data_IF_353061412085
#
_entry.id   IF_353061412085
#
_cell.length_a   1.000
_cell.length_b   1.000
_cell.length_c   1.000
_cell.angle_alpha   90.00
_cell.angle_beta   90.00
_cell.angle_gamma   90.00
#
_symmetry.space_group_name_H-M   'P 1'
#
loop_
_entity.id
_entity.type
_entity.pdbx_description
1 polymer ?
#
# COMPACT_ATOMS: atom_id res chain seq x y z
N UNK A 1 -6.87 17.18 16.76
CA UNK A 1 -6.85 17.35 16.35
C UNK A 1 -6.60 15.98 16.42
N UNK A 2 -6.18 16.01 16.47
CA UNK A 2 -5.68 15.16 15.88
C UNK A 2 -5.81 14.74 15.21
N UNK A 3 -5.92 15.62 15.16
CA UNK A 3 -5.28 15.32 14.51
C UNK A 3 -4.66 13.91 13.80
N UNK A 4 -4.73 13.20 14.23
CA UNK A 4 -3.51 11.99 14.50
C UNK A 4 -4.71 11.03 13.31
N UNK A 5 -4.13 10.90 12.59
CA UNK A 5 -4.11 10.26 11.48
C UNK A 5 -4.10 8.59 11.99
N UNK A 6 -5.17 7.96 11.49
CA UNK A 6 -5.10 6.41 11.64
C UNK A 6 -4.35 5.78 10.74
N UNK A 7 -3.89 4.75 10.95
CA UNK A 7 -3.44 3.79 10.09
C UNK A 7 -4.43 3.27 9.00
N UNK A 8 -5.71 3.51 9.36
CA UNK A 8 -6.67 2.83 8.39
C UNK A 8 -7.32 3.98 7.54
N UNK A 9 -7.13 5.17 7.95
CA UNK A 9 -7.48 6.35 7.57
C UNK A 9 -6.43 6.19 6.21
N UNK A 10 -5.07 6.11 6.53
CA UNK A 10 -4.22 5.80 5.63
C UNK A 10 -3.98 4.88 4.68
N UNK A 11 -4.15 4.24 5.07
CA UNK A 11 -4.60 2.61 3.61
C UNK A 11 -5.71 2.86 3.17
N UNK A 12 -6.79 3.25 3.47
CA UNK A 12 -8.21 3.70 2.91
C UNK A 12 -7.59 4.64 1.92
N UNK A 13 -7.00 5.88 1.95
CA UNK A 13 -6.85 7.32 1.44
C UNK A 13 -5.82 6.79 0.42
N UNK A 14 -4.98 5.72 0.68
CA UNK A 14 -3.63 5.86 -0.31
C UNK A 14 -4.67 4.49 -1.41
N UNK A 15 -5.28 3.46 -0.86
CA UNK A 15 -6.17 2.85 -2.05
C UNK A 15 -6.96 3.13 -2.84
N UNK A 16 -7.80 4.47 -2.49
CA UNK A 16 -8.47 5.08 -3.35
C UNK A 16 -7.54 5.79 -4.03
N UNK A 17 -6.17 6.19 -4.19
CA UNK A 17 -5.22 6.62 -4.79
C UNK A 17 -4.85 6.37 -5.81
N UNK A 18 -4.28 4.64 -5.08
CA UNK A 18 -3.83 3.17 -5.81
C UNK A 18 -5.20 3.20 -7.02
N UNK A 19 -6.56 3.07 -6.24
CA UNK A 19 -7.67 2.40 -7.50
C UNK A 19 -7.55 3.34 -8.91
N UNK A 20 -7.69 4.50 -8.93
CA UNK A 20 -7.06 5.67 -9.81
C UNK A 20 -6.57 5.43 -10.26
N UNK A 21 -4.84 5.40 -10.17
CA UNK A 21 -3.82 5.22 -11.05
C UNK A 21 -3.86 4.15 -11.73
N UNK A 22 -4.44 2.64 -11.09
CA UNK A 22 -3.91 1.48 -11.44
C UNK A 22 -4.03 1.13 -12.97
N UNK A 23 -4.84 2.13 -13.92
CA UNK A 23 -4.83 1.36 -15.53
C UNK A 23 -3.02 2.12 -15.79
N UNK A 24 -2.65 3.09 -15.49
CA UNK A 24 -1.18 3.79 -15.52
C UNK A 24 -0.32 2.36 -15.37
N UNK A 25 -0.45 2.18 -13.81
CA UNK A 25 0.74 1.48 -13.25
C UNK A 25 0.54 -0.26 -13.59
N UNK A 26 -0.65 -0.22 -14.01
CA UNK A 26 -0.36 -1.70 -14.98
C UNK A 26 0.39 -1.72 -16.16
N UNK A 27 0.11 -0.60 -16.61
CA UNK A 27 1.28 -0.44 -18.02
C UNK A 27 2.68 -0.36 -17.94
N UNK A 28 3.22 -0.30 -16.66
CA UNK A 28 4.53 0.16 -16.38
C UNK A 28 5.08 -0.59 -15.07
N UNK A 29 4.43 -1.18 -14.22
CA UNK A 29 5.03 -1.49 -12.58
C UNK A 29 4.14 -3.17 -12.64
N UNK A 30 3.42 -3.34 -13.30
CA UNK A 30 2.85 -4.82 -13.40
C UNK A 30 3.55 -5.89 -12.48
N UNK A 31 2.47 -6.40 -11.32
CA UNK A 31 3.40 -7.45 -10.73
C UNK A 31 4.34 -6.96 -9.53
N UNK A 32 4.53 -5.81 -9.59
CA UNK A 32 5.11 -5.03 -8.31
C UNK A 32 4.41 -4.72 -7.23
N UNK A 33 5.03 -4.37 -6.30
CA UNK A 33 4.34 -3.92 -5.02
C UNK A 33 4.61 -2.97 -4.92
N UNK A 34 3.73 -1.74 -4.59
CA UNK A 34 4.27 -0.22 -4.95
C UNK A 34 3.93 0.33 -2.70
N UNK A 35 4.33 1.45 -2.71
CA UNK A 35 4.54 1.74 -1.32
C UNK A 35 4.20 2.86 -1.40
N UNK A 36 3.16 2.71 -0.85
CA UNK A 36 2.27 4.15 -0.28
C UNK A 36 1.89 4.80 0.65
N UNK A 37 2.46 6.11 0.22
CA UNK A 37 2.66 7.03 1.86
C UNK A 37 1.69 8.10 1.49
N UNK A 38 0.41 8.82 2.29
CA UNK A 38 0.20 10.43 2.19
C UNK A 38 -0.33 10.56 0.62
N UNK A 39 -0.91 9.16 -0.04
CA UNK A 39 -1.61 9.39 -1.21
C UNK A 39 -0.35 9.40 -2.56
N UNK A 40 0.79 9.03 -2.25
CA UNK A 40 1.65 8.97 -3.06
C UNK A 40 2.50 7.45 -3.51
N UNK A 41 3.11 7.64 -4.44
CA UNK A 41 3.63 6.10 -4.80
C UNK A 41 5.17 6.46 -4.43
N UNK A 42 5.93 5.78 -3.13
CA UNK A 42 7.22 6.15 -2.62
C UNK A 42 8.06 4.97 -3.36
N UNK A 43 7.72 3.96 -3.79
CA UNK A 43 8.72 2.89 -4.66
C UNK A 43 7.90 1.80 -4.94
N UNK A 44 8.55 1.16 -5.74
CA UNK A 44 7.76 -0.16 -6.47
C UNK A 44 9.21 -1.28 -6.01
N UNK A 45 8.51 -2.55 -5.53
CA UNK A 45 9.27 -3.12 -4.64
C UNK A 45 9.32 -4.71 -5.04
N UNK A 46 10.05 -5.87 -5.20
CA UNK A 46 9.29 -7.06 -6.13
C UNK A 46 8.61 -8.22 -4.87
N UNK A 47 8.57 -8.29 -3.91
CA UNK A 47 8.09 -8.81 -2.64
C UNK A 47 7.49 -7.86 -1.53
N UNK A 48 6.50 -8.21 -0.95
CA UNK A 48 5.86 -7.53 -0.36
C UNK A 48 6.42 -7.06 1.11
N UNK A 49 7.44 -8.53 0.86
CA UNK A 49 8.23 -7.75 2.33
C UNK A 49 8.98 -6.60 2.08
N UNK A 50 9.80 -6.55 1.16
CA UNK A 50 10.96 -5.90 0.72
C UNK A 50 9.89 -4.68 0.94
N UNK A 51 9.03 -4.15 0.39
CA UNK A 51 7.90 -3.09 0.87
C UNK A 51 7.86 -2.92 2.09
N UNK A 52 7.37 -3.76 2.96
CA UNK A 52 7.53 -3.46 4.49
C UNK A 52 8.41 -3.09 4.76
N UNK A 53 9.39 -3.66 4.89
CA UNK A 53 10.90 -3.35 5.24
C UNK A 53 11.37 -2.05 5.04
N UNK A 54 11.26 -1.10 3.78
CA UNK A 54 11.22 0.15 3.34
C UNK A 54 10.68 0.98 3.85
N UNK A 55 9.29 0.56 4.10
CA UNK A 55 8.20 1.41 4.66
C UNK A 55 8.79 1.40 6.24
N UNK A 56 9.13 0.18 6.73
CA UNK A 56 9.10 0.65 8.22
C UNK A 56 10.40 1.10 8.57
N UNK A 57 11.07 1.48 7.49
CA UNK A 57 12.59 2.06 7.99
C UNK A 57 12.23 3.48 7.41
N UNK A 58 11.13 4.02 6.59
CA UNK A 58 11.16 5.57 6.30
C UNK A 58 10.32 6.29 7.14
N UNK A 59 9.42 5.13 7.32
CA UNK A 59 7.80 5.89 8.24
C UNK A 59 8.06 5.03 9.61
N UNK A 60 8.62 6.10 10.45
CA UNK A 60 8.68 5.71 11.82
C UNK A 60 7.07 4.88 12.36
N UNK A 61 5.99 6.16 12.21
CA UNK A 61 4.88 5.91 12.25
C UNK A 61 3.90 5.03 11.73
N UNK A 62 4.82 4.42 11.23
CA UNK A 62 3.61 3.02 10.26
C UNK A 62 2.55 3.16 9.61
N UNK A 63 2.63 4.44 9.28
CA UNK A 63 1.75 5.13 8.43
C UNK A 63 2.11 5.13 7.39
N UNK A 64 1.49 3.87 6.45
CA UNK A 64 1.83 3.50 4.56
C UNK A 64 1.01 2.12 4.65
N UNK A 65 0.81 2.02 3.50
CA UNK A 65 0.46 0.98 3.17
C UNK A 65 1.26 0.02 1.75
N UNK A 66 1.04 -1.21 1.33
CA UNK A 66 1.41 -1.59 0.18
C UNK A 66 0.26 -2.08 -0.51
N UNK A 67 0.55 -2.31 -2.12
CA UNK A 67 -0.37 -2.66 -3.21
C UNK A 67 -0.14 -3.28 -4.12
N UNK A 68 -0.91 -4.39 -4.39
CA UNK A 68 0.01 -5.31 -5.61
C UNK A 68 -0.66 -4.47 -6.76
N UNK A 69 0.45 -4.16 -7.63
CA UNK A 69 0.42 -3.44 -9.26
C UNK A 69 -0.61 -4.99 -9.69
N UNK A 70 -1.87 -5.43 -9.75
CA UNK A 70 -2.19 -6.12 -10.23
C UNK A 70 -3.85 -5.50 -10.72
N UNK A 71 -4.63 -5.96 -11.44
CA UNK A 71 -6.15 -5.97 -11.72
C UNK A 71 -6.90 -7.20 -10.80
N UNK A 72 -6.41 -7.76 -10.05
CA UNK A 72 -6.91 -9.28 -9.58
C UNK A 72 -7.75 -8.55 -8.24
N UNK A 73 -8.71 -7.64 -8.52
CA UNK A 73 -9.20 -7.18 -7.48
C UNK A 73 -10.04 -7.91 -6.43
N UNK A 74 -10.18 -8.79 -6.76
CA UNK A 74 -10.96 -9.70 -5.67
C UNK A 74 -9.90 -10.50 -4.57
N UNK A 75 -8.44 -10.34 -5.14
CA UNK A 75 -7.53 -10.90 -4.21
C UNK A 75 -6.63 -9.78 -3.58
N UNK A 76 -7.41 -8.82 -3.89
CA UNK A 76 -6.07 -7.94 -2.99
C UNK A 76 -6.16 -7.96 -1.85
N UNK A 77 -5.29 -8.18 -1.13
CA UNK A 77 -4.52 -7.94 0.03
C UNK A 77 -4.28 -6.94 0.12
N UNK A 78 -4.49 -6.43 1.79
CA UNK A 78 -4.00 -5.17 2.02
C UNK A 78 -2.22 -5.69 2.90
N UNK A 79 -1.65 -5.28 2.63
CA UNK A 79 0.19 -6.18 3.05
C UNK A 79 0.20 -5.26 3.92
N UNK A 80 -0.21 -4.05 4.08
CA UNK A 80 0.36 -2.79 5.13
C UNK A 80 -0.27 -3.37 6.30
N UNK A 81 -1.19 -4.25 6.75
CA UNK A 81 -1.24 -4.40 8.06
C UNK A 81 -1.63 -6.14 8.16
N UNK A 82 -1.56 -6.37 8.96
CA UNK A 82 -2.05 -7.82 9.58
C UNK A 82 -3.12 -7.78 8.92
N UNK A 83 -3.81 -8.06 8.54
CA UNK A 83 -4.76 -8.13 7.98
C UNK A 83 -5.30 -9.40 8.25
N UNK A 84 -4.74 -9.39 8.29
CA UNK A 84 -4.66 -9.98 8.81
C UNK A 84 -5.30 -10.64 9.07
N UNK A 85 -5.05 -10.79 8.70
CA UNK A 85 -5.22 -11.22 9.50
C UNK A 85 -6.04 -11.72 9.56
N UNK A 86 -6.13 -11.80 8.86
CA UNK A 86 -6.56 -12.12 9.35
C UNK A 86 -6.96 -12.90 9.28
N UNK A 87 -7.28 -12.65 9.13
CA UNK A 87 -7.81 -12.94 9.44
C UNK A 87 -7.99 -13.67 9.20
N UNK A 88 -8.23 -13.70 9.09
CA UNK A 88 -8.11 -14.12 9.25
C UNK A 88 -8.41 -14.34 9.42
#
# INVERSE_FOLDING_TARGET
MNAAQTKQEEVDRNFAFFQRELPQLLAEHRGKFALLRDCKITGYYDTAQDAFTAGSQLYEDGLFSIQRVTEEIGDLGFYSHAVHLGTA
#
